data_IF_911926687192
#
_entry.id   IF_911926687192
#
_cell.length_a   1.000
_cell.length_b   1.000
_cell.length_c   1.000
_cell.angle_alpha   90.00
_cell.angle_beta   90.00
_cell.angle_gamma   90.00
#
_symmetry.space_group_name_H-M   'P 1'
#
loop_
_entity.id
_entity.type
_entity.pdbx_description
1 polymer ?
#
# COMPACT_ATOMS: atom_id res chain seq x y z
N UNK A 1 -7.11 -14.78 15.98
CA UNK A 1 -7.38 -15.32 15.07
C UNK A 1 -8.31 -14.63 14.32
N UNK A 2 -7.22 -14.19 13.31
CA UNK A 2 -7.83 -13.65 11.78
C UNK A 2 -8.54 -14.64 11.14
N UNK A 3 -9.97 -14.63 11.08
CA UNK A 3 -10.83 -15.56 10.60
C UNK A 3 -10.37 -15.32 8.44
N UNK A 4 -9.66 -16.09 8.17
CA UNK A 4 -9.22 -16.44 6.63
C UNK A 4 -10.80 -16.15 5.68
N UNK A 5 -10.79 -14.98 4.91
CA UNK A 5 -12.22 -14.99 3.98
C UNK A 5 -12.95 -16.25 3.92
N UNK A 6 -14.27 -16.08 3.89
CA UNK A 6 -14.99 -17.32 3.11
C UNK A 6 -14.74 -17.35 1.89
N UNK A 7 -14.57 -18.46 1.55
CA UNK A 7 -14.95 -18.69 -0.11
C UNK A 7 -16.34 -17.51 -0.65
N UNK A 8 -17.22 -17.83 -0.03
CA UNK A 8 -18.51 -16.85 -0.38
C UNK A 8 -17.74 -15.17 -0.57
N UNK A 9 -17.20 -14.60 -0.01
CA UNK A 9 -16.52 -13.32 0.17
C UNK A 9 -15.60 -12.91 -1.01
N UNK A 10 -14.93 -14.54 -1.39
CA UNK A 10 -13.71 -14.25 -1.94
C UNK A 10 -13.95 -14.32 -3.82
N UNK A 11 -15.28 -14.97 -4.06
CA UNK A 11 -16.08 -15.33 -5.44
C UNK A 11 -16.47 -13.82 -5.59
N UNK A 12 -17.54 -13.24 -4.51
CA UNK A 12 -17.98 -11.75 -4.04
C UNK A 12 -17.18 -10.68 -4.72
N UNK A 13 -15.76 -10.55 -4.13
CA UNK A 13 -14.56 -10.03 -4.95
C UNK A 13 -14.15 -9.87 -6.02
N UNK A 14 -14.20 -11.07 -6.36
CA UNK A 14 -13.28 -11.37 -7.78
C UNK A 14 -13.36 -10.80 -8.87
N UNK A 15 -14.67 -9.93 -9.41
CA UNK A 15 -14.70 -9.00 -10.04
C UNK A 15 -14.27 -7.80 -10.08
N UNK A 16 -14.50 -7.08 -8.70
CA UNK A 16 -13.26 -6.15 -8.44
C UNK A 16 -12.03 -6.05 -8.68
N UNK A 17 -11.40 -7.58 -8.01
CA UNK A 17 -10.38 -7.72 -8.07
C UNK A 17 -9.72 -7.44 -9.30
N UNK A 18 -10.51 -8.41 -10.68
CA UNK A 18 -9.97 -8.63 -12.08
C UNK A 18 -10.12 -6.78 -12.38
N UNK A 19 -11.13 -6.19 -12.01
CA UNK A 19 -11.43 -4.47 -12.86
C UNK A 19 -10.44 -3.90 -12.05
N UNK A 20 -10.11 -3.32 -10.94
CA UNK A 20 -9.04 -2.69 -10.12
C UNK A 20 -7.85 -2.53 -10.82
N UNK A 21 -7.35 -3.81 -11.73
CA UNK A 21 -6.06 -4.15 -12.25
C UNK A 21 -5.81 -3.43 -13.87
N UNK A 22 -6.91 -2.95 -14.20
CA UNK A 22 -7.08 -2.61 -15.99
C UNK A 22 -6.12 -1.25 -16.00
N UNK A 23 -5.82 -1.06 -17.19
CA UNK A 23 -4.58 -0.09 -17.22
C UNK A 23 -4.82 1.61 -17.20
N UNK A 24 -6.38 1.44 -17.59
CA UNK A 24 -7.03 2.20 -17.45
C UNK A 24 -7.81 3.31 -16.37
N UNK A 25 -7.72 2.34 -15.33
CA UNK A 25 -7.42 3.04 -14.06
C UNK A 25 -6.47 3.00 -13.36
N UNK A 26 -5.59 2.32 -13.36
CA UNK A 26 -3.93 2.19 -12.91
C UNK A 26 -2.96 3.74 -13.62
N UNK A 27 -3.23 3.81 -14.88
CA UNK A 27 -2.54 4.76 -15.14
C UNK A 27 -3.66 6.18 -15.70
N UNK A 28 -4.47 5.94 -14.94
CA UNK A 28 -5.70 7.46 -15.29
C UNK A 28 -4.59 8.76 -15.16
N UNK A 29 -5.11 9.83 -15.77
CA UNK A 29 -4.27 11.08 -15.47
C UNK A 29 -4.48 11.80 -14.22
N UNK A 30 -5.77 11.82 -13.96
CA UNK A 30 -5.55 12.49 -12.48
C UNK A 30 -5.33 11.37 -11.17
N UNK A 31 -4.49 12.09 -10.61
CA UNK A 31 -3.97 11.75 -9.00
C UNK A 31 -5.03 11.08 -8.10
N UNK A 32 -6.32 11.88 -7.95
CA UNK A 32 -7.30 11.48 -6.75
C UNK A 32 -8.16 10.14 -7.55
N UNK A 33 -7.88 9.79 -9.04
CA UNK A 33 -8.74 8.38 -9.20
C UNK A 33 -7.43 7.22 -9.08
N UNK A 34 -6.01 7.58 -9.21
CA UNK A 34 -5.31 6.32 -8.33
C UNK A 34 -5.21 6.51 -7.33
N UNK A 35 -5.58 6.96 -6.56
CA UNK A 35 -5.23 7.14 -5.20
C UNK A 35 -6.72 6.31 -4.81
N UNK A 36 -7.79 6.65 -5.14
CA UNK A 36 -8.72 5.95 -4.82
C UNK A 36 -8.98 4.23 -5.40
N UNK A 37 -8.31 4.32 -6.45
CA UNK A 37 -8.03 2.54 -7.05
C UNK A 37 -6.88 1.81 -5.86
N UNK A 38 -5.80 2.67 -5.67
CA UNK A 38 -5.09 1.88 -4.82
C UNK A 38 -5.61 1.74 -3.42
N UNK A 39 -6.49 2.92 -2.54
CA UNK A 39 -7.18 2.63 -1.48
C UNK A 39 -8.18 0.92 -1.54
N UNK A 40 -9.31 0.92 -2.88
CA UNK A 40 -9.80 0.19 -2.93
C UNK A 40 -8.83 -1.54 -2.94
N UNK A 41 -7.95 -1.62 -3.88
CA UNK A 41 -6.56 -2.68 -3.96
C UNK A 41 -6.18 -2.65 -2.37
N UNK A 42 -5.39 -2.12 -1.62
CA UNK A 42 -5.56 -1.95 -0.63
C UNK A 42 -6.21 -2.68 0.89
N UNK A 43 -7.77 -2.31 0.36
CA UNK A 43 -8.57 -3.03 1.64
C UNK A 43 -8.82 -4.34 0.94
N UNK A 44 -8.77 -4.65 -0.63
CA UNK A 44 -8.84 -5.97 -0.94
C UNK A 44 -7.93 -6.89 -0.21
N UNK A 45 -6.51 -6.29 -0.46
CA UNK A 45 -5.24 -7.39 0.26
C UNK A 45 -5.97 -7.40 1.46
N UNK A 46 -6.36 -6.65 2.09
CA UNK A 46 -6.73 -6.81 3.70
C UNK A 46 -7.91 -7.91 3.75
N UNK A 47 -8.84 -7.60 3.11
CA UNK A 47 -9.89 -8.57 3.34
C UNK A 47 -9.19 -10.20 2.64
N UNK A 48 -8.43 -10.31 1.50
CA UNK A 48 -8.08 -11.34 1.35
C UNK A 48 -6.79 -12.04 2.11
N UNK A 49 -5.94 -11.59 3.06
CA UNK A 49 -5.26 -11.74 3.81
C UNK A 49 -5.35 -13.20 4.59
N UNK A 50 -4.40 -14.05 4.84
CA UNK A 50 -2.46 -14.33 3.99
C UNK A 50 -2.99 -14.01 2.73
N UNK A 51 -3.77 -14.57 1.96
CA UNK A 51 -3.61 -14.69 1.02
C UNK A 51 -3.85 -13.42 -0.73
N UNK A 52 -2.57 -13.29 -0.67
CA UNK A 52 -2.26 -12.71 -2.10
C UNK A 52 -3.19 -12.29 -3.05
N UNK A 53 -4.16 -11.18 -3.46
CA UNK A 53 -5.49 -11.01 -4.01
C UNK A 53 -4.85 -11.14 -5.92
N UNK A 54 -3.31 -10.66 -6.01
CA UNK A 54 -2.97 -10.74 -7.19
C UNK A 54 -1.61 -11.60 -7.20
N UNK A 55 -1.12 -12.11 -8.02
CA UNK A 55 0.20 -12.48 -8.75
C UNK A 55 1.52 -11.73 -8.16
N UNK A 56 2.42 -11.92 -8.07
CA UNK A 56 3.97 -11.21 -7.57
C UNK A 56 3.97 -10.33 -8.73
N UNK A 57 4.11 -10.19 -9.68
CA UNK A 57 4.45 -9.15 -10.48
C UNK A 57 3.51 -7.97 -10.55
N UNK A 58 2.64 -8.52 -10.54
CA UNK A 58 1.19 -7.61 -10.51
C UNK A 58 1.24 -6.90 -8.70
N UNK A 59 1.92 -7.82 -8.11
CA UNK A 59 2.07 -6.80 -6.26
C UNK A 59 2.95 -5.90 -6.50
N UNK A 60 4.30 -6.44 -7.14
CA UNK A 60 5.01 -5.00 -7.25
C UNK A 60 4.50 -3.62 -7.95
N UNK A 61 4.04 -3.78 -9.61
CA UNK A 61 3.19 -2.65 -9.93
C UNK A 61 2.60 -1.83 -9.03
N UNK A 62 1.70 -2.49 -7.89
CA UNK A 62 1.11 -2.25 -7.38
C UNK A 62 1.46 -1.48 -5.65
N UNK A 63 2.53 -1.93 -5.51
CA UNK A 63 3.63 -1.33 -4.63
C UNK A 63 3.95 -0.20 -5.20
N UNK A 64 4.33 0.43 -6.61
CA UNK A 64 4.91 1.27 -7.18
C UNK A 64 4.01 2.43 -6.87
N UNK A 65 2.71 1.86 -7.46
CA UNK A 65 1.15 2.96 -7.40
C UNK A 65 1.49 3.39 -5.78
N UNK A 66 1.09 2.33 -4.62
CA UNK A 66 1.11 2.90 -3.99
C UNK A 66 2.38 4.09 -3.04
N UNK A 67 3.37 3.84 -3.82
CA UNK A 67 4.57 4.69 -3.36
C UNK A 67 3.84 6.00 -4.04
N UNK A 68 4.36 6.11 -5.41
CA UNK A 68 3.61 7.36 -6.25
C UNK A 68 2.32 8.07 -5.18
N UNK A 69 1.41 7.27 -4.79
CA UNK A 69 0.05 7.97 -3.71
C UNK A 69 1.05 8.96 -2.76
N UNK A 70 1.70 8.00 -1.97
CA UNK A 70 2.52 8.07 -0.98
C UNK A 70 3.01 9.79 -1.40
N UNK A 71 3.86 9.59 -1.98
CA UNK A 71 4.95 10.69 -2.22
C UNK A 71 3.89 11.90 -3.00
N UNK A 72 2.69 11.87 -3.22
CA UNK A 72 2.23 13.22 -3.83
C UNK A 72 1.53 13.02 -2.89
N UNK A 73 1.46 13.16 -1.05
CA UNK A 73 -0.09 13.26 -0.63
C UNK A 73 -0.23 14.45 -0.60
N UNK A 74 1.21 15.22 -0.35
CA UNK A 74 0.97 16.85 0.03
C UNK A 74 0.27 17.97 -1.29
N UNK A 75 0.36 17.20 -2.62
CA UNK A 75 -0.25 17.36 -3.45
C UNK A 75 -2.46 17.34 -4.07
N UNK A 76 -2.56 15.88 -3.10
CA UNK A 76 -3.82 15.53 -3.55
C UNK A 76 -4.87 16.31 -2.67
N UNK A 77 -6.15 15.95 -3.04
CA UNK A 77 -7.33 16.70 -2.48
C UNK A 77 -7.18 16.31 -1.13
N UNK A 78 -7.94 17.01 -0.11
CA UNK A 78 -8.52 16.98 1.45
C UNK A 78 -8.84 15.04 1.30
N UNK A 79 -9.83 15.04 0.37
CA UNK A 79 -10.29 13.93 0.75
C UNK A 79 -9.62 12.67 0.31
N UNK A 80 -8.94 12.39 -1.30
CA UNK A 80 -7.63 11.77 -1.31
C UNK A 80 -6.66 11.69 -0.33
N UNK A 81 -5.96 12.90 0.32
CA UNK A 81 -5.04 12.82 1.20
C UNK A 81 -5.64 11.54 2.61
N UNK A 82 -6.85 12.01 2.93
CA UNK A 82 -7.60 10.82 4.32
C UNK A 82 -7.41 9.19 3.63
N UNK A 83 -7.55 9.20 1.95
CA UNK A 83 -7.00 7.91 1.52
C UNK A 83 -5.68 7.05 1.46
N UNK A 84 -5.02 7.83 1.97
CA UNK A 84 -3.47 8.36 1.43
C UNK A 84 -3.25 7.77 3.26
N UNK A 85 -3.44 8.39 3.62
CA UNK A 85 -3.52 8.16 5.47
C UNK A 85 -4.24 6.56 5.73
N UNK A 86 -5.07 6.44 4.99
CA UNK A 86 -5.45 5.44 5.40
C UNK A 86 -4.99 4.30 4.79
N UNK A 87 -4.34 4.02 3.89
CA UNK A 87 -3.16 3.03 3.33
C UNK A 87 -2.60 2.97 3.91
N UNK A 88 -1.76 4.00 4.12
CA UNK A 88 -0.39 3.96 5.09
C UNK A 88 -1.06 2.90 6.23
N UNK A 89 -2.10 3.18 6.97
CA UNK A 89 -2.75 2.61 8.36
C UNK A 89 -2.69 0.84 7.83
N UNK A 90 -3.32 0.51 6.78
CA UNK A 90 -3.82 -0.44 6.28
C UNK A 90 -2.20 -1.40 6.06
N UNK A 91 -1.57 -0.46 5.51
CA UNK A 91 -0.45 -1.16 5.41
C UNK A 91 0.77 -2.18 6.58
N UNK A 92 0.84 -1.13 7.52
CA UNK A 92 1.15 -0.84 8.89
C UNK A 92 0.51 -2.74 9.47
N UNK A 93 -0.98 -2.25 9.67
CA UNK A 93 -1.46 -3.27 10.28
C UNK A 93 -1.83 -4.60 9.54
N UNK A 94 -1.96 -4.50 8.22
CA UNK A 94 -1.64 -5.91 8.19
C UNK A 94 -0.19 -6.33 7.40
N UNK A 95 0.88 -5.79 7.62
CA UNK A 95 2.18 -5.69 7.70
C UNK A 95 2.65 -5.84 6.09
N UNK A 96 2.04 -5.01 5.03
CA UNK A 96 1.96 -5.42 3.74
C UNK A 96 3.57 -5.37 3.20
N UNK A 97 4.15 -4.49 3.80
CA UNK A 97 5.50 -3.88 3.79
C UNK A 97 6.30 -5.01 3.62
N UNK A 98 5.78 -6.13 4.33
CA UNK A 98 6.84 -7.64 4.66
C UNK A 98 6.84 -8.47 3.09
N UNK A 99 6.02 -8.00 2.71
CA UNK A 99 5.61 -8.46 1.12
C UNK A 99 6.27 -7.69 0.28
N UNK A 100 7.14 -7.07 -0.10
CA UNK A 100 7.90 -6.11 -0.17
C UNK A 100 9.34 -6.28 -0.21
N UNK A 101 9.53 -7.13 0.84
CA UNK A 101 10.93 -8.00 1.25
C UNK A 101 10.61 -9.56 0.44
N UNK A 102 9.49 -10.23 0.75
CA UNK A 102 9.27 -11.35 0.27
C UNK A 102 9.46 -11.16 -1.53
N UNK A 103 8.90 -10.29 -2.35
CA UNK A 103 9.17 -9.95 -3.31
C UNK A 103 10.45 -9.58 -3.86
N UNK A 104 11.66 -9.40 -3.36
CA UNK A 104 12.76 -8.91 -3.40
C UNK A 104 12.61 -7.39 -3.63
N UNK A 105 11.75 -6.41 -3.66
CA UNK A 105 11.75 -4.72 -4.07
C UNK A 105 12.24 -4.13 -3.14
N UNK A 106 14.15 -4.53 -3.64
CA UNK A 106 14.84 -3.81 -2.69
C UNK A 106 14.91 -1.93 -2.99
N UNK A 107 14.97 -2.06 -4.62
CA UNK A 107 14.81 -0.70 -5.12
C UNK A 107 13.14 0.25 -4.44
N UNK A 108 12.74 -0.21 -4.09
CA UNK A 108 11.54 -0.05 -4.11
C UNK A 108 11.29 0.64 -2.56
N UNK A 109 11.91 -0.61 -1.47
CA UNK A 109 12.30 -0.26 -0.14
C UNK A 109 13.35 0.57 -0.46
N UNK A 110 14.17 1.41 -0.40
CA UNK A 110 14.78 1.95 -0.27
C UNK A 110 14.29 3.57 -0.90
N UNK A 111 13.32 3.20 -2.47
CA UNK A 111 12.60 4.78 -2.63
C UNK A 111 11.33 4.89 -1.39
N UNK A 112 10.68 3.75 -0.55
CA UNK A 112 10.04 4.31 0.44
C UNK A 112 10.38 4.61 1.01
N UNK A 113 11.44 4.41 1.90
CA UNK A 113 12.33 4.61 3.14
C UNK A 113 12.94 6.40 2.79
N UNK A 114 13.01 6.84 1.31
CA UNK A 114 13.85 8.33 1.04
C UNK A 114 12.53 8.99 1.51
N UNK A 115 11.57 8.44 0.91
CA UNK A 115 10.07 8.90 0.36
C UNK A 115 9.54 9.36 1.87
N UNK A 116 9.08 8.35 2.91
CA UNK A 116 8.95 8.85 4.13
C UNK A 116 9.67 9.23 5.00
N UNK A 117 11.52 9.25 4.90
CA UNK A 117 11.95 10.01 5.39
C UNK A 117 12.35 11.89 5.12
N UNK A 118 11.33 11.81 4.00
CA UNK A 118 11.55 13.48 2.99
C UNK A 118 10.06 14.36 3.98
N UNK A 119 9.12 13.08 4.16
CA UNK A 119 7.59 13.97 4.62
C UNK A 119 7.74 13.55 5.82
N UNK A 120 8.36 13.18 6.91
CA UNK A 120 8.53 13.08 8.20
C UNK A 120 9.22 14.61 8.05
N UNK A 121 9.88 15.26 7.34
CA UNK A 121 10.31 16.24 7.55
C UNK A 121 9.46 17.96 7.43
N UNK A 122 7.90 17.23 6.71
CA UNK A 122 6.84 18.11 6.54
C UNK A 122 5.81 17.97 7.55
N UNK A 123 5.55 19.19 7.84
CA UNK A 123 3.89 19.57 8.75
C UNK A 123 3.05 18.36 9.09
N UNK A 124 3.58 17.07 9.19
CA UNK A 124 2.24 15.85 8.60
C UNK A 124 1.66 15.82 10.52
N UNK A 125 0.38 15.43 10.74
CA UNK A 125 0.23 14.59 12.13
C UNK A 125 0.51 13.75 12.29
N UNK A 126 0.66 13.96 13.46
CA UNK A 126 1.72 12.73 14.59
C UNK A 126 1.48 11.39 14.44
N UNK A 127 -0.19 11.36 14.07
CA UNK A 127 -0.48 10.18 13.99
C UNK A 127 0.14 9.38 12.55
N UNK A 128 0.14 9.87 11.58
CA UNK A 128 0.57 9.81 10.18
C UNK A 128 2.12 9.45 10.72
N UNK A 129 2.69 10.68 11.11
CA UNK A 129 4.41 9.97 10.84
C UNK A 129 4.58 8.36 11.40
N UNK A 130 3.84 8.49 13.02
CA UNK A 130 4.37 7.13 13.64
C UNK A 130 3.52 5.77 13.00
N UNK A 131 2.70 6.14 12.04
CA UNK A 131 2.23 5.19 10.74
C UNK A 131 3.55 4.84 10.04
N UNK A 132 4.47 5.96 9.51
CA UNK A 132 5.44 5.52 8.41
C UNK A 132 6.65 4.68 9.46
N UNK A 133 6.79 5.49 10.63
CA UNK A 133 7.84 5.20 11.66
C UNK A 133 7.67 3.66 11.80
N UNK A 134 6.51 3.26 12.36
CA UNK A 134 5.61 1.57 12.17
C UNK A 134 6.74 0.74 10.91
N UNK A 135 5.94 1.62 9.97
CA UNK A 135 6.22 0.35 8.51
C UNK A 135 7.96 0.34 7.95
N UNK A 136 8.69 1.22 8.17
CA UNK A 136 9.85 1.57 8.52
C UNK A 136 10.79 0.27 9.72
N UNK A 137 10.02 0.71 10.63
CA UNK A 137 11.01 -0.51 11.80
C UNK A 137 10.17 -1.99 11.16
N UNK A 138 9.51 -2.03 10.73
CA UNK A 138 9.32 -3.57 10.69
C UNK A 138 10.36 -4.03 9.79
N UNK A 139 10.20 -3.10 8.47
CA UNK A 139 11.07 -3.69 7.12
C UNK A 139 12.46 -3.62 8.21
N UNK A 140 13.08 -2.69 8.71
CA UNK A 140 14.37 -3.35 9.15
C UNK A 140 14.26 -4.63 9.87
N UNK A 141 13.54 -4.40 10.94
CA UNK A 141 13.49 -5.66 11.75
C UNK A 141 13.35 -6.93 11.03
N UNK A 142 12.76 -6.92 10.73
CA UNK A 142 12.71 -8.67 9.35
C UNK A 142 13.37 -8.42 8.13
N UNK A 143 14.09 -7.53 7.71
CA UNK A 143 14.97 -7.99 6.64
C UNK A 143 16.57 -8.90 7.49
N UNK A 144 16.88 -9.72 6.19
CA UNK A 144 17.92 -10.66 6.61
C UNK A 144 19.30 -10.23 6.42
N UNK A 145 19.62 -9.00 5.71
CA UNK A 145 20.61 -7.85 5.46
C UNK A 145 20.92 -6.87 6.18
N UNK A 146 19.97 -6.76 7.12
CA UNK A 146 20.64 -5.56 8.11
C UNK A 146 20.83 -6.11 9.27
N UNK A 147 20.26 -6.88 9.99
CA UNK A 147 20.12 -8.23 10.73
C UNK A 147 22.09 -8.45 11.32
#
# INVERSE_FOLDING_TARGET
>A
MEQVPSKSVRDALFPSVKALINNKLLRHAEMDVKVSVVSCIIEITRITAPNAPYKDEKMKEIFQLIMAACENMSHVSTHSYKKVTSILDTIAKVKLCLVMLDLECDALVVEMFQSFLKMIRSNHPPAVLSTMETIMSLVINESEDIS
#
